data_IF_923741173323
#
_entry.id   IF_923741173323
#
_cell.length_a   1.000
_cell.length_b   1.000
_cell.length_c   1.000
_cell.angle_alpha   90.00
_cell.angle_beta   90.00
_cell.angle_gamma   90.00
#
_symmetry.space_group_name_H-M   'P 1'
#
loop_
_entity.id
_entity.type
_entity.pdbx_description
1 polymer ?
#
# COMPACT_ATOMS: atom_id res chain seq x y z
N UNK A 1 5.93 0.57 29.15
CA UNK A 1 6.58 -0.12 28.19
C UNK A 1 5.74 0.10 26.92
N UNK A 2 6.29 1.10 25.68
CA UNK A 2 5.85 0.65 24.68
C UNK A 2 6.27 -0.64 23.79
N UNK A 3 5.25 -1.17 23.63
CA UNK A 3 4.71 -2.28 22.59
C UNK A 3 5.53 -1.32 21.46
N UNK A 4 6.74 -1.66 20.99
CA UNK A 4 7.77 -1.18 19.50
C UNK A 4 6.09 -1.17 18.50
N UNK A 5 5.47 -0.06 18.34
CA UNK A 5 4.86 0.04 17.44
C UNK A 5 5.65 -0.17 15.77
N UNK A 6 5.09 -1.13 15.14
CA UNK A 6 5.20 -1.48 13.82
C UNK A 6 4.71 -0.48 12.99
N UNK A 7 5.41 0.90 12.90
CA UNK A 7 5.07 1.92 11.61
C UNK A 7 5.25 0.65 10.81
N UNK A 8 4.06 0.82 9.83
CA UNK A 8 4.20 0.10 8.34
C UNK A 8 5.45 0.35 7.81
N UNK A 9 6.32 -0.25 7.04
CA UNK A 9 7.54 -0.01 6.79
C UNK A 9 7.21 1.14 5.64
N UNK A 10 5.99 1.77 5.38
CA UNK A 10 5.91 2.50 4.10
C UNK A 10 4.94 3.43 4.96
N UNK A 11 4.93 4.69 4.41
CA UNK A 11 4.03 5.80 4.34
C UNK A 11 3.14 5.80 3.06
N UNK A 12 1.97 6.59 2.83
CA UNK A 12 0.98 6.57 1.79
C UNK A 12 1.40 7.86 1.77
N UNK A 13 1.57 8.01 0.04
CA UNK A 13 1.53 9.49 -0.35
C UNK A 13 0.19 9.55 -1.47
N UNK A 14 -0.79 10.54 -2.06
CA UNK A 14 -1.70 10.52 -3.00
C UNK A 14 -0.78 11.41 -4.04
N UNK A 15 -1.14 11.30 -5.25
CA UNK A 15 -0.66 11.66 -6.42
C UNK A 15 -1.16 11.62 -7.49
N UNK A 16 -1.09 12.43 -8.69
CA UNK A 16 -2.12 12.70 -10.27
C UNK A 16 -1.57 11.40 -10.60
N UNK A 17 -2.12 10.62 -11.48
CA UNK A 17 -1.63 9.20 -12.03
C UNK A 17 -1.19 9.61 -13.00
N UNK A 18 -0.78 10.65 -13.39
CA UNK A 18 0.23 10.99 -14.49
C UNK A 18 1.86 10.90 -13.85
N UNK A 19 1.68 11.59 -12.61
CA UNK A 19 2.90 11.72 -12.01
C UNK A 19 3.49 10.12 -11.03
N UNK A 20 2.99 8.69 -11.01
CA UNK A 20 3.19 7.58 -11.24
C UNK A 20 4.04 7.54 -11.93
N UNK A 21 5.34 6.88 -10.53
CA UNK A 21 6.42 6.32 -10.66
C UNK A 21 6.49 4.88 -11.65
N UNK A 22 5.91 4.23 -11.35
CA UNK A 22 5.86 2.84 -11.91
C UNK A 22 4.33 2.37 -12.36
N UNK A 23 4.09 3.35 -13.91
CA UNK A 23 2.61 3.03 -14.33
C UNK A 23 2.17 1.48 -14.80
N UNK A 24 3.87 1.49 -15.35
CA UNK A 24 3.64 -0.57 -15.25
C UNK A 24 2.85 -1.63 -14.01
N UNK A 25 3.10 -0.75 -13.25
CA UNK A 25 3.46 -1.75 -12.00
C UNK A 25 1.62 -1.42 -10.95
N UNK A 26 1.02 -0.38 -11.82
CA UNK A 26 -0.45 -0.01 -11.04
C UNK A 26 -1.09 -0.50 -11.45
N UNK A 27 -1.69 -1.08 -9.87
CA UNK A 27 -2.66 -2.01 -10.67
C UNK A 27 -4.22 -1.02 -10.02
N UNK A 28 -4.33 -0.57 -11.02
CA UNK A 28 -5.73 -0.06 -11.19
C UNK A 28 -5.99 -0.35 -12.70
N UNK A 29 -7.53 -0.88 -12.96
CA UNK A 29 -8.16 -1.32 -14.08
C UNK A 29 -9.31 0.18 -13.95
N UNK A 30 -9.45 0.93 -13.25
CA UNK A 30 -10.42 1.33 -13.33
C UNK A 30 -10.72 3.10 -13.66
N UNK A 31 -9.37 3.58 -14.22
CA UNK A 31 -8.93 4.50 -15.16
C UNK A 31 -8.96 5.81 -13.65
N UNK A 32 -8.90 5.45 -12.09
CA UNK A 32 -8.61 6.60 -11.87
C UNK A 32 -7.74 7.97 -11.95
N UNK A 33 -8.40 9.36 -11.53
CA UNK A 33 -6.71 10.34 -11.85
C UNK A 33 -5.75 10.38 -10.57
N UNK A 34 -6.34 10.11 -9.65
CA UNK A 34 -5.29 9.71 -8.78
C UNK A 34 -4.79 8.74 -7.89
N UNK A 35 -3.67 8.36 -7.58
CA UNK A 35 -3.04 7.05 -7.28
C UNK A 35 -2.52 7.25 -5.99
N UNK A 36 -2.53 5.74 -5.16
CA UNK A 36 -1.42 5.82 -3.73
C UNK A 36 0.22 5.49 -3.95
N UNK A 37 0.49 6.10 -3.55
CA UNK A 37 1.99 5.13 -3.77
C UNK A 37 2.43 5.35 -2.28
N UNK A 38 2.58 3.74 -2.08
CA UNK A 38 3.32 3.32 -0.96
C UNK A 38 5.15 3.37 -0.95
N UNK A 39 5.73 4.69 -0.23
CA UNK A 39 7.19 5.01 0.01
C UNK A 39 7.75 4.07 1.33
N UNK A 40 8.31 3.49 1.19
CA UNK A 40 9.38 3.01 2.33
C UNK A 40 9.71 3.54 2.89
N UNK A 41 9.88 3.74 3.85
CA UNK A 41 10.62 4.34 4.98
C UNK A 41 12.11 4.06 5.41
N UNK A 42 12.40 2.79 4.80
CA UNK A 42 13.62 2.67 4.76
C UNK A 42 14.90 2.99 3.78
N UNK A 43 14.06 3.15 2.50
CA UNK A 43 14.79 3.29 1.14
C UNK A 43 14.25 4.67 0.39
N UNK A 44 12.62 4.86 0.79
CA UNK A 44 12.56 6.15 0.36
C UNK A 44 11.80 6.51 -0.90
N UNK A 45 11.88 5.36 -1.38
CA UNK A 45 11.41 4.86 -2.84
C UNK A 45 9.87 4.45 -2.81
N UNK A 46 9.51 4.80 -4.05
CA UNK A 46 7.94 3.84 -4.35
C UNK A 46 8.01 2.78 -4.58
N UNK A 47 7.39 1.65 -3.87
CA UNK A 47 7.09 0.54 -3.87
C UNK A 47 6.39 -0.05 -4.52
N UNK A 48 4.99 0.01 -4.41
CA UNK A 48 3.77 0.15 -4.76
C UNK A 48 2.89 1.21 -5.26
N UNK A 49 2.10 0.75 -6.13
CA UNK A 49 0.81 2.22 -6.85
C UNK A 49 -0.54 1.57 -6.69
N UNK A 50 -1.48 2.29 -6.36
CA UNK A 50 -2.97 1.32 -6.19
C UNK A 50 -3.42 2.58 -6.61
N UNK A 51 -5.08 2.75 -6.66
CA UNK A 51 -6.04 3.40 -6.85
C UNK A 51 -6.64 3.37 -5.57
N UNK A 52 -7.37 4.47 -4.86
CA UNK A 52 -7.86 4.09 -3.80
C UNK A 52 -8.83 2.72 -3.23
N UNK A 53 -9.40 2.59 -4.31
CA UNK A 53 -10.36 0.78 -4.84
C UNK A 53 -9.52 -0.19 -4.00
N UNK A 54 -8.51 -0.05 -4.90
CA UNK A 54 -7.37 -1.39 -4.55
C UNK A 54 -6.72 -1.28 -3.64
N UNK A 55 -6.36 -0.10 -2.93
CA UNK A 55 -6.18 0.43 -1.86
C UNK A 55 -6.90 -0.31 -0.61
N UNK A 56 -8.27 0.10 -0.86
CA UNK A 56 -9.04 -0.48 0.59
C UNK A 56 -9.61 -1.90 -0.03
N UNK A 57 -9.23 -2.86 -1.17
CA UNK A 57 -9.53 -4.55 -1.13
C UNK A 57 -8.52 -4.47 -0.75
N UNK A 58 -6.77 -4.21 -0.76
CA UNK A 58 -5.59 -4.88 -0.14
C UNK A 58 -5.76 -4.83 1.44
N UNK A 59 -6.04 -3.44 1.79
CA UNK A 59 -6.55 -3.49 2.84
C UNK A 59 -7.13 -4.70 3.67
N UNK A 60 -8.74 -5.19 3.27
CA UNK A 60 -8.91 -5.58 3.35
C UNK A 60 -8.75 -7.23 3.68
N UNK A 61 -7.99 -7.81 2.65
CA UNK A 61 -7.33 -9.38 2.24
C UNK A 61 -6.40 -8.87 3.56
N UNK A 62 -5.45 -7.92 3.58
CA UNK A 62 -4.31 -8.30 4.87
C UNK A 62 -5.17 -7.86 6.04
N UNK A 63 -6.24 -7.26 6.33
CA UNK A 63 -6.53 -7.74 7.33
C UNK A 63 -7.31 -8.89 7.89
N UNK A 64 -7.95 -9.51 6.76
CA UNK A 64 -9.00 -10.77 7.15
C UNK A 64 -7.25 -11.90 7.14
N UNK A 65 -6.59 -11.77 6.27
CA UNK A 65 -5.33 -12.88 6.42
C UNK A 65 -4.37 -12.83 7.79
N UNK A 66 -4.21 -11.18 8.45
CA UNK A 66 -3.92 -11.23 9.61
C UNK A 66 -4.70 -12.12 10.65
N UNK A 67 -6.12 -11.77 10.83
CA UNK A 67 -6.82 -12.34 11.80
C UNK A 67 -7.17 -13.96 11.42
N UNK A 68 -6.89 -14.59 9.76
CA UNK A 68 -6.67 -15.95 10.13
C UNK A 68 -5.75 -16.63 10.61
N UNK A 69 -5.62 -17.00 11.84
CA UNK A 69 -4.61 -17.93 12.59
C UNK A 69 -4.18 -19.19 11.74
N UNK A 70 -3.12 -18.73 11.20
CA UNK A 70 -2.42 -20.04 10.81
C UNK A 70 -0.65 -19.92 11.89
N UNK A 71 -0.37 -20.47 13.05
CA UNK A 71 0.54 -20.18 13.52
C UNK A 71 1.83 -19.48 13.29
N UNK A 72 1.93 -18.90 12.82
CA UNK A 72 3.24 -18.09 12.39
C UNK A 72 4.50 -19.10 14.15
N UNK A 73 4.76 -19.88 13.47
CA UNK A 73 5.93 -20.13 14.15
C UNK A 73 7.46 -19.95 14.02
#
# INVERSE_FOLDING_TARGET
>A
MSLGGFQSGFHARKVPRAEGKWASFLICSHGCAEIIQLISHVSGEVEFELCRIEAERMGRVLLEAARSQDDCE
#
